data_IF_298543898333
#
_entry.id   IF_298543898333
#
_cell.length_a   1.000
_cell.length_b   1.000
_cell.length_c   1.000
_cell.angle_alpha   90.00
_cell.angle_beta   90.00
_cell.angle_gamma   90.00
#
_symmetry.space_group_name_H-M   'P 1'
#
loop_
_entity.id
_entity.type
_entity.pdbx_description
1 polymer ?
#
# COMPACT_ATOMS: atom_id res chain seq x y z
N UNK A 1 -27.61 16.85 3.11
CA UNK A 1 -26.67 16.98 2.30
C UNK A 1 -25.51 17.88 2.89
N UNK A 2 -26.36 18.87 3.00
CA UNK A 2 -25.07 20.05 4.55
C UNK A 2 -23.90 19.45 4.95
N UNK A 3 -24.69 18.71 5.97
CA UNK A 3 -24.00 18.31 6.90
C UNK A 3 -22.59 17.04 6.47
N UNK A 4 -22.66 16.43 5.71
CA UNK A 4 -22.04 15.82 5.20
C UNK A 4 -21.03 16.64 4.37
N UNK A 5 -21.58 17.40 3.01
CA UNK A 5 -20.49 18.24 2.44
C UNK A 5 -19.82 19.16 3.72
N UNK A 6 -20.19 19.85 4.56
CA UNK A 6 -19.22 19.95 6.06
C UNK A 6 -18.22 19.44 6.12
N UNK A 7 -18.46 17.95 6.68
CA UNK A 7 -17.84 17.00 7.60
C UNK A 7 -16.96 16.62 6.53
N UNK A 8 -16.86 16.79 4.71
CA UNK A 8 -16.39 15.64 3.63
C UNK A 8 -14.95 17.28 3.65
N UNK A 9 -15.84 18.24 3.50
CA UNK A 9 -14.79 19.68 3.51
C UNK A 9 -13.99 20.28 4.55
N UNK A 10 -14.61 20.01 5.73
CA UNK A 10 -13.18 19.34 6.99
C UNK A 10 -12.06 18.47 7.02
N UNK A 11 -12.71 17.62 6.85
CA UNK A 11 -11.50 16.45 5.95
C UNK A 11 -10.81 16.48 5.56
N UNK A 12 -11.26 17.51 4.18
CA UNK A 12 -10.35 17.80 3.31
C UNK A 12 -9.83 18.72 3.25
N UNK A 13 -9.88 19.85 4.03
CA UNK A 13 -9.24 20.99 4.49
C UNK A 13 -8.01 20.34 5.84
N UNK A 14 -8.43 19.38 6.82
CA UNK A 14 -7.32 18.93 7.45
C UNK A 14 -6.34 18.00 6.55
N UNK A 15 -6.26 17.13 5.58
CA UNK A 15 -5.12 16.96 4.63
C UNK A 15 -5.11 18.13 3.79
N UNK A 16 -5.26 19.15 3.69
CA UNK A 16 -4.74 20.42 2.67
C UNK A 16 -3.89 20.94 3.99
N UNK A 17 -3.94 21.07 4.91
CA UNK A 17 -3.37 22.12 6.12
C UNK A 17 -1.85 21.50 5.81
N UNK A 18 -0.99 22.58 5.42
CA UNK A 18 0.70 22.25 5.23
C UNK A 18 1.11 21.49 6.65
N UNK A 19 1.37 20.54 6.94
CA UNK A 19 1.85 19.83 7.79
C UNK A 19 3.19 20.85 8.73
N UNK A 20 3.09 21.78 8.82
CA UNK A 20 4.26 22.92 9.84
C UNK A 20 3.70 21.97 10.97
N UNK A 21 5.05 22.01 11.23
CA UNK A 21 5.15 21.22 13.06
C UNK A 21 4.71 19.80 13.50
N UNK A 22 4.86 19.15 13.03
CA UNK A 22 5.12 17.67 13.79
C UNK A 22 5.64 17.21 13.10
N UNK A 23 7.51 17.22 13.94
CA UNK A 23 8.47 16.83 14.22
C UNK A 23 7.83 15.76 15.44
N UNK A 24 7.09 14.57 15.53
CA UNK A 24 7.04 13.32 16.01
C UNK A 24 7.39 12.51 14.75
N UNK A 25 8.72 12.47 14.66
CA UNK A 25 9.95 11.05 14.12
C UNK A 25 8.62 9.55 14.42
N UNK A 26 7.84 9.57 13.50
CA UNK A 26 6.78 8.61 13.83
C UNK A 26 7.78 7.65 13.21
N UNK A 27 8.21 6.67 13.80
CA UNK A 27 9.25 5.94 13.55
C UNK A 27 8.11 4.68 12.99
N UNK A 28 8.37 4.31 11.54
CA UNK A 28 7.45 3.09 11.08
C UNK A 28 7.41 2.09 11.86
N UNK A 29 5.89 2.03 11.73
CA UNK A 29 5.98 0.61 12.79
C UNK A 29 6.34 -0.66 12.34
N UNK A 30 7.00 -1.76 13.15
CA UNK A 30 7.74 -2.58 12.99
C UNK A 30 6.72 -3.75 11.82
N UNK A 31 7.15 -4.65 11.13
CA UNK A 31 6.63 -5.66 10.38
C UNK A 31 6.78 -6.73 10.92
N UNK A 32 6.37 -7.81 10.75
CA UNK A 32 6.13 -9.04 11.26
C UNK A 32 5.54 -10.07 10.15
N UNK A 33 6.22 -10.74 8.75
CA UNK A 33 5.66 -11.60 8.00
C UNK A 33 5.42 -12.98 8.97
N UNK A 34 4.21 -13.69 8.60
CA UNK A 34 3.63 -15.18 9.36
C UNK A 34 4.57 -15.74 8.17
N UNK A 35 4.74 -17.00 8.27
CA UNK A 35 5.74 -18.00 7.87
C UNK A 35 5.14 -17.97 5.69
N UNK A 36 3.86 -17.77 5.43
CA UNK A 36 3.04 -18.06 4.25
C UNK A 36 3.52 -16.90 3.59
N UNK A 37 3.52 -15.61 4.05
CA UNK A 37 4.45 -14.24 3.88
C UNK A 37 5.68 -14.20 2.95
N UNK A 38 6.45 -14.75 4.03
CA UNK A 38 8.06 -15.14 3.41
C UNK A 38 7.88 -16.10 2.50
N UNK A 39 7.28 -17.27 2.48
CA UNK A 39 7.53 -17.88 1.50
C UNK A 39 6.89 -17.48 -0.09
N UNK A 40 5.98 -16.41 0.03
CA UNK A 40 5.13 -15.63 -1.09
C UNK A 40 6.40 -14.76 -0.98
N UNK A 41 7.05 -14.02 -0.20
CA UNK A 41 8.24 -13.05 -0.84
C UNK A 41 9.62 -13.85 -1.44
N UNK A 42 9.74 -14.69 -0.86
CA UNK A 42 11.28 -15.89 -1.28
C UNK A 42 11.09 -15.94 -2.58
N UNK A 43 9.50 -16.67 -2.90
CA UNK A 43 9.37 -17.10 -4.57
C UNK A 43 8.89 -16.18 -5.41
N UNK A 44 8.99 -14.36 -4.95
CA UNK A 44 8.82 -13.61 -5.89
C UNK A 44 9.98 -13.13 -5.97
N UNK A 45 11.24 -13.03 -4.78
CA UNK A 45 12.46 -12.38 -5.11
C UNK A 45 13.31 -13.53 -5.88
N UNK A 46 12.53 -14.75 -6.24
CA UNK A 46 13.22 -15.87 -7.19
C UNK A 46 13.40 -15.21 -8.43
N UNK A 47 12.41 -14.56 -8.68
CA UNK A 47 12.05 -14.16 -10.24
C UNK A 47 12.31 -12.39 -10.54
N UNK A 48 13.04 -12.04 -9.41
CA UNK A 48 14.21 -10.68 -9.46
C UNK A 48 13.13 -9.59 -8.65
N UNK A 49 13.65 -8.06 -9.14
CA UNK A 49 12.89 -7.13 -8.00
C UNK A 49 11.47 -7.57 -7.96
N UNK A 50 11.32 -7.72 -6.27
CA UNK A 50 9.90 -7.75 -5.59
C UNK A 50 8.49 -6.57 -6.67
N UNK A 51 8.20 -6.73 -6.99
CA UNK A 51 6.34 -5.90 -7.38
C UNK A 51 5.61 -6.44 -6.66
N UNK A 52 5.06 -5.41 -6.12
CA UNK A 52 4.06 -4.93 -4.88
C UNK A 52 2.47 -4.01 -5.91
N UNK A 53 1.88 -4.49 -5.48
CA UNK A 53 0.48 -4.05 -5.70
C UNK A 53 -0.21 -3.56 -4.81
N UNK A 54 -0.35 -2.35 -4.57
CA UNK A 54 -1.44 -1.89 -3.15
C UNK A 54 -2.52 -2.07 -3.47
N UNK A 55 -3.54 -2.36 -3.11
CA UNK A 55 -4.94 -2.50 -3.27
C UNK A 55 -5.61 -2.39 -1.65
N UNK A 56 -7.24 -2.01 -2.10
CA UNK A 56 -8.68 -2.26 -1.54
C UNK A 56 -8.31 -3.40 -0.39
N UNK A 57 -9.11 -3.55 0.50
CA UNK A 57 -8.65 -5.23 1.08
C UNK A 57 -10.28 -5.54 0.53
N UNK A 58 -10.02 -6.66 0.15
CA UNK A 58 -11.35 -6.95 -0.84
C UNK A 58 -11.44 -9.16 -1.01
N UNK A 59 -10.55 -9.40 0.60
CA UNK A 59 -11.24 -11.21 0.86
C UNK A 59 -12.52 -11.53 1.17
N UNK A 60 -13.51 -10.57 0.63
CA UNK A 60 -15.09 -10.76 0.48
C UNK A 60 -15.67 -10.99 -0.65
N UNK A 61 -14.55 -10.64 -1.65
CA UNK A 61 -14.88 -10.54 -3.08
C UNK A 61 -14.21 -11.69 -3.96
N UNK A 62 -14.66 -12.19 -5.15
CA UNK A 62 -13.68 -12.49 -6.27
C UNK A 62 -13.96 -11.45 -7.44
N UNK A 63 -12.76 -11.19 -7.41
CA UNK A 63 -11.86 -9.69 -7.67
C UNK A 63 -12.02 -10.17 -9.19
N UNK A 64 -12.66 -9.27 -10.03
CA UNK A 64 -12.92 -9.00 -11.20
C UNK A 64 -11.44 -8.50 -11.58
N UNK A 65 -10.42 -9.21 -11.60
CA UNK A 65 -8.73 -9.04 -11.83
C UNK A 65 -8.65 -9.26 -13.58
N UNK A 66 -9.74 -9.32 -14.36
CA UNK A 66 -10.06 -9.99 -15.54
C UNK A 66 -9.40 -8.33 -16.37
N UNK A 67 -9.34 -7.44 -16.38
CA UNK A 67 -8.98 -5.87 -16.98
C UNK A 67 -7.53 -6.05 -17.41
N UNK A 68 -6.72 -7.00 -17.26
CA UNK A 68 -5.29 -7.50 -17.21
C UNK A 68 -4.99 -9.00 -18.14
N UNK A 69 -5.26 -9.10 -18.63
CA UNK A 69 -5.36 -10.92 -19.18
C UNK A 69 -4.08 -10.97 -19.98
N UNK A 70 -3.56 -9.49 -20.04
CA UNK A 70 -1.57 -9.58 -20.84
C UNK A 70 -0.81 -9.50 -19.81
N UNK A 71 -1.13 -8.93 -18.97
CA UNK A 71 0.37 -9.02 -17.56
C UNK A 71 0.68 -10.30 -17.00
N UNK A 72 1.93 -10.29 -17.16
CA UNK A 72 2.46 -11.74 -16.45
C UNK A 72 2.19 -10.72 -14.47
N UNK A 73 1.57 -11.92 -14.05
CA UNK A 73 1.22 -11.44 -12.88
C UNK A 73 2.69 -12.60 -11.73
N UNK A 74 3.14 -13.30 -12.65
CA UNK A 74 4.28 -14.31 -12.53
C UNK A 74 5.35 -13.50 -11.67
N UNK A 75 5.59 -13.57 -9.93
CA UNK A 75 6.41 -12.94 -9.52
C UNK A 75 5.71 -11.22 -8.58
N UNK A 76 4.28 -11.13 -9.21
CA UNK A 76 3.71 -9.95 -8.79
C UNK A 76 2.59 -10.34 -6.90
N UNK A 77 3.19 -9.46 -6.23
CA UNK A 77 2.11 -9.76 -4.96
C UNK A 77 1.20 -8.15 -4.50
N UNK A 78 0.39 -8.83 -4.02
CA UNK A 78 -0.70 -8.00 -3.58
C UNK A 78 -0.69 -7.64 -2.50
N UNK A 79 -0.41 -6.47 -2.01
CA UNK A 79 -0.86 -5.83 -0.86
C UNK A 79 -1.91 -5.22 -0.25
N UNK A 80 -3.08 -5.66 0.78
CA UNK A 80 -3.81 -5.46 1.23
C UNK A 80 -4.24 -4.88 2.73
N UNK A 81 -3.75 -3.54 2.87
CA UNK A 81 -3.65 -3.23 4.11
C UNK A 81 -5.42 -2.55 4.93
N UNK A 82 -5.75 -3.94 5.83
CA UNK A 82 -6.75 -3.51 6.95
C UNK A 82 -6.33 -2.82 8.01
N UNK A 83 -7.39 -1.46 8.30
CA UNK A 83 -7.17 -0.94 9.09
C UNK A 83 -8.25 -1.31 10.30
N UNK A 84 -7.11 -1.49 11.84
CA UNK A 84 -7.45 -2.18 12.71
C UNK A 84 -7.74 -0.98 13.96
N UNK A 85 -8.49 -0.91 14.95
CA UNK A 85 -8.16 0.02 15.64
C UNK A 85 -7.57 -0.32 17.39
N UNK A 86 -7.39 -1.62 17.12
CA UNK A 86 -6.48 -2.23 18.50
C UNK A 86 -5.09 -3.05 17.81
N UNK A 87 -4.86 -2.42 16.88
CA UNK A 87 -3.44 -3.47 16.70
C UNK A 87 -2.38 -3.01 17.32
N UNK A 88 -1.43 -3.53 17.91
CA UNK A 88 -0.06 -3.32 18.41
C UNK A 88 0.73 -2.59 17.66
N UNK A 89 1.58 -2.22 17.90
CA UNK A 89 2.38 -1.03 17.17
C UNK A 89 3.02 -1.37 16.28
N UNK A 90 3.11 -2.96 16.15
CA UNK A 90 3.91 -3.63 14.89
C UNK A 90 2.45 -3.96 13.72
N UNK A 91 2.98 -3.89 12.35
CA UNK A 91 2.24 -4.38 11.61
C UNK A 91 2.48 -5.68 11.29
N UNK A 92 1.04 -6.68 11.38
CA UNK A 92 1.49 -7.68 11.28
C UNK A 92 1.08 -8.58 9.56
N UNK A 93 1.70 -9.20 8.70
CA UNK A 93 1.44 -9.22 7.27
C UNK A 93 1.24 -10.81 6.96
N UNK A 94 0.47 -11.20 6.62
CA UNK A 94 -0.38 -12.69 6.14
C UNK A 94 0.08 -13.16 4.95
N UNK A 95 0.48 -13.93 4.56
CA UNK A 95 0.42 -14.53 3.10
C UNK A 95 -1.25 -15.27 2.71
N UNK A 96 -1.87 -14.66 1.86
CA UNK A 96 -3.18 -15.06 1.31
C UNK A 96 -2.94 -15.36 0.07
N UNK A 97 -3.04 -16.45 -0.41
CA UNK A 97 -3.37 -17.28 -1.72
C UNK A 97 -4.92 -16.84 -1.94
N UNK A 98 -5.22 -16.10 -3.44
CA UNK A 98 -6.35 -15.86 -3.37
C UNK A 98 -7.05 -16.07 -4.85
N UNK A 99 -7.58 -16.88 -5.40
CA UNK A 99 -7.85 -16.85 -6.98
C UNK A 99 -6.41 -16.88 -7.92
N UNK A 100 -5.90 -18.11 -6.92
CA UNK A 100 -4.47 -17.69 -8.15
C UNK A 100 -3.21 -16.18 -8.19
N UNK A 101 -3.18 -15.66 -7.25
CA UNK A 101 -2.88 -14.33 -6.62
C UNK A 101 -2.05 -14.49 -5.06
N UNK A 102 -0.91 -13.93 -5.03
CA UNK A 102 -0.28 -13.88 -3.83
C UNK A 102 -0.41 -12.50 -3.06
N UNK A 103 -1.37 -12.54 -1.96
CA UNK A 103 -1.88 -11.36 -1.08
C UNK A 103 -1.12 -11.18 0.27
N UNK A 104 -0.50 -10.08 0.04
CA UNK A 104 0.47 -9.75 1.45
C UNK A 104 -1.16 -9.06 2.28
N UNK A 105 -1.70 -9.84 2.81
CA UNK A 105 -3.00 -8.83 3.95
C UNK A 105 -2.41 -8.82 5.37
N UNK A 106 -1.93 -7.54 5.29
CA UNK A 106 -1.25 -6.27 6.47
C UNK A 106 -2.42 -6.06 7.45
N UNK A 107 -2.10 -6.32 8.76
CA UNK A 107 -2.78 -5.54 9.58
C UNK A 107 -2.41 -4.13 10.24
N UNK A 108 -3.04 -2.61 10.33
CA UNK A 108 -2.37 -2.03 11.01
C UNK A 108 -2.93 -0.90 11.19
N UNK A 109 -2.40 0.14 12.23
CA UNK A 109 -3.19 1.42 12.76
C UNK A 109 -3.60 2.55 11.42
N UNK A 110 -2.35 2.50 10.63
CA UNK A 110 -2.70 3.58 9.46
C UNK A 110 -2.31 2.78 8.21
N UNK A 111 -2.40 3.11 7.14
CA UNK A 111 -2.60 2.68 5.88
C UNK A 111 -1.33 3.52 5.46
N UNK A 112 -1.16 4.23 5.10
CA UNK A 112 0.69 4.96 4.84
C UNK A 112 1.78 4.67 5.23
N UNK A 113 2.12 4.61 6.32
CA UNK A 113 2.88 4.25 7.37
C UNK A 113 3.19 3.14 7.40
N UNK A 114 2.14 2.20 7.37
CA UNK A 114 2.10 0.43 7.32
C UNK A 114 2.83 0.20 5.54
N UNK A 115 2.33 0.75 4.30
CA UNK A 115 2.98 0.48 3.04
C UNK A 115 4.10 0.89 3.40
N UNK A 116 4.86 1.67 3.84
CA UNK A 116 6.46 2.47 4.00
C UNK A 116 6.94 1.49 4.51
N UNK A 117 6.37 1.06 5.86
CA UNK A 117 7.13 -0.16 6.64
C UNK A 117 6.94 -1.12 5.62
N UNK A 118 6.48 -1.78 5.41
CA UNK A 118 6.13 -3.25 4.57
C UNK A 118 7.22 -2.72 3.65
N UNK A 119 7.17 -2.28 2.97
CA UNK A 119 8.29 -2.02 1.25
C UNK A 119 9.76 -1.78 1.91
N UNK A 120 9.60 -1.59 3.21
CA UNK A 120 11.21 -1.24 3.85
C UNK A 120 11.29 -2.76 4.39
N UNK A 121 10.47 -3.57 5.11
CA UNK A 121 10.80 -4.97 5.68
C UNK A 121 10.43 -6.10 4.62
N UNK A 122 10.26 -5.77 3.31
CA UNK A 122 10.63 -6.71 2.10
C UNK A 122 11.93 -6.56 1.49
N UNK A 123 12.58 -5.15 1.43
CA UNK A 123 13.82 -5.10 1.08
C UNK A 123 14.60 -5.67 1.96
N UNK A 124 14.65 -5.48 3.19
CA UNK A 124 15.54 -6.15 4.53
C UNK A 124 15.34 -7.55 4.90
N UNK A 125 13.81 -8.37 4.03
CA UNK A 125 13.98 -9.93 3.79
C UNK A 125 14.85 -9.97 2.87
N UNK A 126 14.32 -9.56 1.71
CA UNK A 126 14.69 -10.37 0.37
C UNK A 126 16.27 -9.65 -0.52
N UNK A 127 16.37 -8.79 0.39
CA UNK A 127 17.52 -8.05 -0.07
C UNK A 127 17.74 -7.26 -1.12
N UNK A 128 16.25 -7.80 -2.04
CA UNK A 128 15.94 -6.69 -3.42
C UNK A 128 15.34 -5.64 -3.14
N UNK A 129 15.45 -4.00 -3.84
CA UNK A 129 14.60 -3.31 -3.66
C UNK A 129 13.11 -3.25 -4.42
N UNK A 130 12.24 -3.18 -3.45
CA UNK A 130 10.84 -3.33 -4.17
C UNK A 130 9.83 -2.34 -4.51
N UNK A 131 9.30 -2.34 -5.79
CA UNK A 131 8.67 -1.42 -6.69
C UNK A 131 6.92 -1.81 -5.88
N UNK A 132 5.94 -0.86 -5.60
CA UNK A 132 4.55 -0.43 -5.14
C UNK A 132 4.22 0.33 -6.51
N UNK A 133 3.16 -0.52 -6.98
CA UNK A 133 2.36 0.53 -7.88
C UNK A 133 1.00 0.32 -7.40
N UNK A 134 0.20 1.34 -7.06
CA UNK A 134 -1.12 1.49 -6.09
C UNK A 134 -1.65 1.36 -7.35
N UNK A 135 -2.19 0.06 -8.07
CA UNK A 135 -2.89 -0.56 -8.52
C UNK A 135 -4.39 -0.37 -8.28
N UNK A 136 -5.36 0.64 -7.96
CA UNK A 136 -6.99 0.49 -7.70
C UNK A 136 -7.28 0.50 -9.65
N UNK A 137 -7.99 -0.65 -9.80
CA UNK A 137 -8.48 -0.91 -10.73
C UNK A 137 -9.65 0.33 -10.76
N UNK A 138 -9.82 1.08 -11.95
CA UNK A 138 -10.40 2.14 -12.70
C UNK A 138 -11.66 0.51 -13.15
N UNK A 139 -12.91 0.36 -12.17
CA UNK A 139 -14.17 0.49 -12.16
C UNK A 139 -14.84 1.39 -12.89
N UNK A 140 -14.70 1.34 -14.22
CA UNK A 140 -15.92 2.28 -14.77
C UNK A 140 -16.38 3.36 -14.35
N UNK A 141 -15.55 4.31 -14.54
CA UNK A 141 -15.68 5.78 -13.64
C UNK A 141 -16.21 7.05 -14.25
N UNK A 142 -17.36 6.87 -14.62
CA UNK A 142 -18.27 7.94 -15.67
C UNK A 142 -18.95 8.90 -14.33
N UNK A 143 -18.19 8.83 -13.10
CA UNK A 143 -18.92 9.86 -11.78
C UNK A 143 -17.53 10.62 -11.44
N UNK A 144 -17.76 11.86 -10.98
CA UNK A 144 -16.78 13.41 -10.40
C UNK A 144 -16.45 12.52 -9.17
N UNK A 145 -17.10 11.66 -8.43
CA UNK A 145 -16.30 10.78 -7.38
C UNK A 145 -15.48 10.49 -7.27
N UNK A 146 -14.87 9.63 -8.74
CA UNK A 146 -13.84 9.14 -9.14
C UNK A 146 -12.23 9.48 -9.16
N UNK A 147 -12.70 11.37 -9.88
CA UNK A 147 -11.54 11.76 -9.57
C UNK A 147 -10.75 12.97 -8.40
N UNK A 148 -12.03 12.88 -7.15
CA UNK A 148 -11.92 13.44 -6.10
C UNK A 148 -11.37 11.70 -5.26
N UNK A 149 -11.39 10.31 -5.61
CA UNK A 149 -10.59 9.15 -5.29
C UNK A 149 -9.25 9.01 -5.89
N UNK A 150 -9.42 9.40 -7.02
CA UNK A 150 -8.18 9.26 -7.60
C UNK A 150 -7.39 10.78 -7.19
N UNK A 151 -7.54 11.68 -6.61
CA UNK A 151 -7.00 12.50 -5.90
C UNK A 151 -6.60 12.01 -4.31
N UNK A 152 -7.07 11.34 -3.68
CA UNK A 152 -6.66 10.78 -2.46
C UNK A 152 -5.59 9.61 -2.63
N UNK A 153 -5.60 8.99 -3.84
CA UNK A 153 -4.52 7.96 -4.52
C UNK A 153 -3.24 8.69 -4.37
N UNK A 154 -3.03 8.99 -4.89
CA UNK A 154 -2.32 10.70 -5.08
C UNK A 154 -1.18 10.64 -3.96
N UNK A 155 -2.41 11.25 -3.20
CA UNK A 155 -1.77 11.62 -1.86
C UNK A 155 -1.44 10.55 -1.14
N UNK A 156 -1.84 9.24 -1.13
CA UNK A 156 -1.49 7.95 -0.26
C UNK A 156 0.24 7.72 -1.04
N UNK A 157 0.28 7.52 -2.24
CA UNK A 157 1.04 7.04 -3.26
C UNK A 157 2.53 8.41 -2.40
N UNK A 158 2.01 9.73 -2.76
CA UNK A 158 2.80 10.84 -2.31
C UNK A 158 3.37 10.79 -0.96
N UNK A 159 3.08 10.68 0.08
CA UNK A 159 2.81 10.59 1.58
C UNK A 159 4.00 9.43 1.63
N UNK A 160 3.60 8.25 1.11
CA UNK A 160 4.33 6.84 1.27
C UNK A 160 5.61 7.06 1.16
N UNK A 161 5.98 7.96 -0.41
CA UNK A 161 7.02 8.30 -0.99
C UNK A 161 8.28 9.36 0.23
N UNK A 162 7.42 10.48 0.69
CA UNK A 162 8.04 10.63 1.85
C UNK A 162 8.21 10.27 2.76
N UNK A 163 7.13 9.27 3.61
CA UNK A 163 7.92 8.43 4.20
C UNK A 163 9.27 7.33 4.61
N UNK A 164 9.34 6.89 2.85
CA UNK A 164 10.37 5.91 2.15
C UNK A 164 11.23 7.32 1.99
N UNK A 165 11.56 8.03 1.58
CA UNK A 165 12.36 9.30 1.36
C UNK A 165 13.00 9.57 2.77
N UNK A 166 12.46 9.55 4.22
CA UNK A 166 12.72 10.08 5.47
C UNK A 166 13.78 9.04 6.11
N UNK A 167 12.65 7.67 5.78
CA UNK A 167 13.13 6.45 6.36
C UNK A 167 14.32 5.60 5.82
N UNK A 168 15.08 5.88 4.24
CA UNK A 168 15.83 5.24 3.70
C UNK A 168 16.54 6.69 2.95
N UNK A 169 17.57 7.33 3.36
CA UNK A 169 17.88 8.12 1.99
C UNK A 169 18.46 8.12 1.28
N UNK A 170 19.09 6.58 1.05
CA UNK A 170 20.02 6.32 0.08
C UNK A 170 19.12 5.71 -1.14
N UNK A 171 19.33 6.53 -2.00
CA UNK A 171 18.52 6.41 -3.76
C UNK A 171 18.62 4.62 -4.15
N UNK A 172 19.92 3.89 -3.93
CA UNK A 172 20.03 2.92 -4.31
C UNK A 172 19.23 1.28 -3.49
N UNK A 173 18.88 1.84 -2.04
CA UNK A 173 18.43 0.93 -1.04
C UNK A 173 16.96 1.30 -1.02
N UNK A 174 16.39 2.74 -1.41
CA UNK A 174 15.05 3.08 -1.39
C UNK A 174 13.72 2.16 -2.27
N UNK A 175 12.98 1.64 -1.26
CA UNK A 175 11.67 1.00 -2.38
C UNK A 175 10.96 2.13 -3.16
N UNK A 176 10.52 2.03 -4.27
CA UNK A 176 10.12 2.72 -4.90
C UNK A 176 8.69 3.07 -5.21
N UNK A 177 7.70 3.81 -5.09
CA UNK A 177 6.74 3.80 -5.25
C UNK A 177 6.42 4.60 -6.58
N UNK A 178 5.08 3.94 -7.67
CA UNK A 178 4.19 4.06 -8.42
C UNK A 178 2.73 4.70 -8.54
N UNK A 179 2.54 5.55 -8.98
CA UNK A 179 1.35 5.44 -9.67
C UNK A 179 1.23 4.34 -10.81
N UNK A 180 -0.13 3.95 -10.38
CA UNK A 180 -0.32 2.24 -11.88
C UNK A 180 -0.63 3.68 -12.87
N UNK A 181 -1.06 3.11 -13.93
CA UNK A 181 -1.71 3.63 -15.52
C UNK A 181 -2.87 3.39 -15.03
#
# INVERSE_FOLDING_TARGET
MTIYLIAVTLLVAAMLLPAGVQRLSRQLPTVVFDTRARAMLAAAAAKGPVRIIATEPQLSEPVHRADRDDEDWDGVLFLEVTIAATSSEAVTVRGVPHYGHRILAARATALVPAIAAVLLAVRDTTGLVPTAEFGWARRGLDTEAAHLVLRGHGLIAARARHLLVAAEPDQARRPTVRLGP
#
